data_IF_966442733673
#
_entry.id   IF_966442733673
#
_cell.length_a   1.000
_cell.length_b   1.000
_cell.length_c   1.000
_cell.angle_alpha   90.00
_cell.angle_beta   90.00
_cell.angle_gamma   90.00
#
_symmetry.space_group_name_H-M   'P 1'
#
loop_
_entity.id
_entity.type
_entity.pdbx_description
1 polymer ?
#
# COMPACT_ATOMS: atom_id res chain seq x y z
N UNK A 1 -19.78 3.37 -28.37
CA UNK A 1 -18.56 4.19 -27.60
C UNK A 1 -18.60 3.46 -27.22
N UNK A 2 -17.47 2.83 -26.46
CA UNK A 2 -17.38 2.20 -25.02
C UNK A 2 -16.62 3.41 -23.95
N UNK A 3 -17.95 3.83 -23.18
CA UNK A 3 -17.79 4.97 -21.94
C UNK A 3 -16.55 4.26 -21.05
N UNK A 4 -15.29 4.48 -21.40
CA UNK A 4 -14.11 4.87 -20.80
C UNK A 4 -13.79 5.29 -19.45
N UNK A 5 -14.42 4.42 -18.56
CA UNK A 5 -14.55 4.55 -16.88
C UNK A 5 -13.05 4.32 -16.19
N UNK A 6 -12.28 3.99 -16.88
CA UNK A 6 -10.61 4.56 -16.70
C UNK A 6 -10.72 5.66 -15.79
N UNK A 7 -10.02 5.55 -14.30
CA UNK A 7 -9.64 6.96 -13.52
C UNK A 7 -8.78 7.68 -14.22
N UNK A 8 -8.90 9.07 -14.65
CA UNK A 8 -7.64 9.66 -14.52
C UNK A 8 -6.30 9.56 -13.64
N UNK A 9 -5.50 9.79 -13.93
CA UNK A 9 -3.88 9.84 -13.37
C UNK A 9 -3.96 10.92 -12.17
N UNK A 10 -4.78 11.80 -12.07
CA UNK A 10 -5.85 13.11 -11.03
C UNK A 10 -6.84 12.11 -10.17
N UNK A 11 -7.15 11.02 -10.26
CA UNK A 11 -8.33 10.19 -9.63
C UNK A 11 -7.70 8.82 -9.25
N UNK A 12 -6.33 8.66 -9.30
CA UNK A 12 -5.37 7.72 -8.98
C UNK A 12 -5.89 8.02 -7.37
N UNK A 13 -5.92 6.71 -6.71
CA UNK A 13 -6.07 6.63 -5.08
C UNK A 13 -5.34 5.68 -4.84
N UNK A 14 -4.11 5.08 -4.21
CA UNK A 14 -3.05 6.34 -4.07
C UNK A 14 -2.28 6.64 -5.66
N UNK A 15 -2.10 8.35 -5.68
CA UNK A 15 -1.32 9.14 -6.16
C UNK A 15 0.34 8.30 -6.50
N UNK A 16 0.71 8.12 -7.27
CA UNK A 16 2.16 7.50 -7.45
C UNK A 16 2.78 8.53 -7.12
N UNK A 17 4.01 8.67 -6.13
CA UNK A 17 5.56 9.57 -6.44
C UNK A 17 5.93 9.36 -6.97
N UNK A 18 6.77 10.96 -7.47
CA UNK A 18 7.17 10.66 -8.60
C UNK A 18 8.95 11.63 -7.93
N UNK A 19 9.65 10.90 -8.50
CA UNK A 19 10.88 11.23 -8.54
C UNK A 19 11.55 11.90 -9.65
N UNK A 20 11.84 13.27 -9.45
CA UNK A 20 12.31 14.10 -10.07
C UNK A 20 13.61 13.54 -10.92
N UNK A 21 14.69 13.69 -10.16
CA UNK A 21 15.92 12.97 -10.11
C UNK A 21 16.62 12.29 -10.67
N UNK A 22 15.89 10.95 -10.66
CA UNK A 22 16.05 9.66 -11.45
C UNK A 22 14.85 9.64 -12.40
N UNK A 23 14.25 10.54 -12.79
CA UNK A 23 12.72 10.57 -13.86
C UNK A 23 11.92 8.83 -13.18
N UNK A 24 11.54 8.66 -12.58
CA UNK A 24 10.16 7.82 -12.45
C UNK A 24 8.91 8.18 -11.37
N UNK A 25 8.11 7.30 -11.84
CA UNK A 25 6.73 7.25 -10.62
C UNK A 25 6.53 5.68 -10.28
N UNK A 26 6.45 5.99 -8.81
CA UNK A 26 6.34 5.01 -8.16
C UNK A 26 5.09 4.89 -7.41
N UNK A 27 4.13 3.45 -7.76
CA UNK A 27 2.84 3.24 -7.87
C UNK A 27 3.34 2.16 -6.39
N UNK A 28 2.45 2.78 -5.64
CA UNK A 28 2.64 1.73 -4.25
C UNK A 28 1.20 1.48 -3.05
N UNK A 29 0.38 0.91 -3.97
CA UNK A 29 -0.72 0.23 -3.20
C UNK A 29 -0.64 -0.06 -1.81
N UNK A 30 -1.63 0.09 -0.87
CA UNK A 30 -1.95 -0.13 0.50
C UNK A 30 -1.54 -1.44 0.39
N UNK A 31 -1.10 -2.08 1.87
CA UNK A 31 -0.80 -3.16 2.00
C UNK A 31 0.33 -3.62 1.31
N UNK A 32 1.16 -2.92 0.31
CA UNK A 32 2.04 -3.30 -0.34
C UNK A 32 3.52 -2.82 0.44
N UNK A 33 3.51 -3.01 1.96
CA UNK A 33 4.89 -2.25 2.39
C UNK A 33 5.06 -1.06 2.84
N UNK A 34 4.04 -0.30 2.40
CA UNK A 34 4.13 1.09 2.27
C UNK A 34 5.27 2.21 3.41
N UNK A 35 5.44 2.07 4.34
CA UNK A 35 6.38 2.55 5.66
C UNK A 35 7.59 2.42 4.65
N UNK A 36 8.15 0.99 4.79
CA UNK A 36 9.82 0.84 4.69
C UNK A 36 9.85 1.36 2.64
N UNK A 37 8.67 1.23 2.24
CA UNK A 37 9.27 1.56 0.80
C UNK A 37 9.20 3.21 0.62
N UNK A 38 8.23 4.20 1.59
CA UNK A 38 8.47 5.41 1.84
C UNK A 38 9.63 6.19 2.12
N UNK A 39 10.10 5.48 3.17
CA UNK A 39 10.89 5.87 3.99
C UNK A 39 12.43 5.69 3.01
N UNK A 40 12.24 4.67 2.15
CA UNK A 40 13.62 4.31 1.26
C UNK A 40 13.68 5.16 0.54
N UNK A 41 12.49 6.07 -0.63
CA UNK A 41 11.99 6.42 -1.24
C UNK A 41 12.26 8.22 -0.90
N UNK A 42 12.17 8.32 -0.26
CA UNK A 42 12.13 10.05 0.62
C UNK A 42 13.76 9.98 0.58
N UNK A 43 14.86 8.75 1.28
CA UNK A 43 16.04 8.74 1.04
C UNK A 43 16.61 8.81 -0.25
N UNK A 44 16.20 8.01 -0.78
CA UNK A 44 16.76 7.96 -2.28
C UNK A 44 16.66 9.22 -3.05
N UNK A 45 15.65 9.88 -3.03
CA UNK A 45 15.07 11.26 -3.69
C UNK A 45 16.09 12.30 -3.51
N UNK A 46 16.46 12.16 -1.81
CA UNK A 46 17.52 12.87 -1.37
C UNK A 46 16.88 14.14 -0.71
N UNK A 47 15.36 13.95 -0.56
CA UNK A 47 14.28 14.99 0.64
C UNK A 47 14.77 14.75 1.99
N UNK A 48 15.17 13.16 2.22
CA UNK A 48 15.82 13.53 3.79
C UNK A 48 17.34 13.75 3.68
N UNK A 49 17.82 14.41 4.31
CA UNK A 49 19.26 15.21 4.50
C UNK A 49 19.02 16.65 3.65
N UNK A 50 18.26 16.52 2.82
CA UNK A 50 18.78 18.11 1.97
C UNK A 50 17.43 18.48 2.48
N UNK A 51 16.76 19.04 3.84
CA UNK A 51 15.49 19.14 3.97
C UNK A 51 15.78 20.93 4.37
N UNK A 52 16.71 21.21 4.69
CA UNK A 52 16.84 22.89 4.45
C UNK A 52 18.02 23.42 3.27
N UNK A 53 18.33 22.46 2.05
CA UNK A 53 18.80 22.86 1.34
C UNK A 53 17.86 23.92 0.02
N UNK A 54 17.93 24.47 0.48
CA UNK A 54 16.91 25.34 -0.46
C UNK A 54 16.92 25.56 -1.75
N UNK A 55 18.69 26.02 -2.51
CA UNK A 55 19.24 25.66 -3.53
C UNK A 55 18.77 24.29 -4.62
N UNK A 56 19.32 23.20 -4.15
CA UNK A 56 18.86 21.75 -4.43
C UNK A 56 16.52 21.41 -3.77
N UNK A 57 16.36 21.81 -3.02
CA UNK A 57 15.06 21.99 -3.38
C UNK A 57 14.53 22.61 -4.27
N UNK A 58 14.75 23.72 -4.91
CA UNK A 58 14.05 24.88 -5.50
C UNK A 58 14.39 24.70 -6.72
N UNK A 59 16.03 23.53 -7.61
CA UNK A 59 15.93 23.17 -8.40
C UNK A 59 15.01 21.66 -9.13
N UNK A 60 15.16 20.50 -7.80
CA UNK A 60 14.32 19.62 -8.50
C UNK A 60 12.48 19.88 -8.10
N UNK A 61 12.46 20.45 -7.12
CA UNK A 61 11.04 20.29 -6.52
C UNK A 61 10.06 21.91 -7.13
N UNK A 62 11.06 22.32 -7.29
CA UNK A 62 10.64 24.31 -7.53
C UNK A 62 10.14 24.86 -5.80
N UNK A 63 10.36 25.87 -6.12
CA UNK A 63 10.59 27.39 -4.90
C UNK A 63 9.26 26.99 -3.99
N UNK A 64 7.88 26.59 -4.48
CA UNK A 64 6.76 26.86 -3.69
C UNK A 64 6.77 25.34 -2.70
N UNK A 65 7.47 23.94 -3.28
CA UNK A 65 7.46 23.01 -2.72
C UNK A 65 8.61 23.33 -1.87
N UNK A 66 9.95 24.04 -1.86
CA UNK A 66 11.02 24.26 -1.22
C UNK A 66 10.77 24.77 0.24
N UNK A 67 9.80 25.98 0.03
CA UNK A 67 9.40 26.91 1.06
C UNK A 67 8.59 25.99 2.01
N UNK A 68 7.45 25.37 1.80
CA UNK A 68 6.73 24.82 2.45
C UNK A 68 7.14 23.58 3.56
N UNK A 69 7.78 22.68 2.92
CA UNK A 69 8.41 21.56 3.04
C UNK A 69 9.89 22.05 4.36
N UNK A 70 10.51 23.24 4.11
CA UNK A 70 11.37 23.46 5.43
C UNK A 70 10.78 24.10 5.68
N UNK A 71 9.23 25.18 6.01
CA UNK A 71 8.83 25.62 6.69
C UNK A 71 8.10 24.65 7.82
N UNK A 72 7.26 22.98 7.03
CA UNK A 72 7.07 22.22 8.07
C UNK A 72 7.93 21.52 8.70
N UNK A 73 9.26 21.26 8.07
CA UNK A 73 10.36 20.49 8.43
C UNK A 73 11.05 21.42 9.75
N UNK A 74 10.65 23.00 9.57
CA UNK A 74 11.27 23.67 10.57
C UNK A 74 10.55 23.61 12.11
N UNK A 75 9.42 23.06 12.14
CA UNK A 75 8.00 23.29 12.80
C UNK A 75 8.01 21.60 13.58
N UNK A 76 8.75 20.89 13.25
CA UNK A 76 8.72 19.37 13.57
C UNK A 76 9.68 19.21 14.25
N UNK A 77 9.88 18.10 15.86
CA UNK A 77 11.35 18.01 16.19
C UNK A 77 11.83 16.73 14.76
N UNK A 78 13.07 17.06 15.10
CA UNK A 78 13.86 16.00 13.93
C UNK A 78 13.75 14.47 14.66
N UNK A 79 14.31 14.40 15.68
CA UNK A 79 13.98 12.58 16.22
C UNK A 79 12.99 12.52 16.02
N UNK A 80 11.45 13.10 16.12
CA UNK A 80 10.34 12.83 15.71
C UNK A 80 9.69 12.71 14.03
N UNK A 81 10.73 13.08 13.56
CA UNK A 81 10.17 12.82 11.97
C UNK A 81 10.10 11.67 11.12
N UNK A 82 11.37 10.41 11.50
CA UNK A 82 11.67 9.81 10.47
C UNK A 82 11.87 8.64 11.00
N UNK A 83 11.74 8.59 12.60
CA UNK A 83 12.12 7.28 13.53
C UNK A 83 10.54 6.67 13.53
N UNK A 84 9.49 7.13 13.30
CA UNK A 84 8.21 6.68 13.70
C UNK A 84 7.12 6.75 12.19
N UNK A 85 5.78 6.10 12.10
CA UNK A 85 5.42 5.98 11.34
C UNK A 85 4.36 7.30 11.03
N UNK A 86 4.24 8.08 12.21
CA UNK A 86 3.45 9.11 11.67
C UNK A 86 4.44 10.21 10.77
N UNK A 87 5.45 10.28 11.49
CA UNK A 87 6.05 11.02 10.66
C UNK A 87 6.56 10.78 9.04
N UNK A 88 6.63 9.79 8.56
CA UNK A 88 6.51 9.03 7.60
C UNK A 88 4.98 9.18 6.64
N UNK A 89 4.41 9.36 7.58
CA UNK A 89 2.65 9.71 7.00
C UNK A 89 2.61 11.06 6.57
N UNK A 90 3.52 11.71 7.80
CA UNK A 90 2.91 13.63 7.52
C UNK A 90 3.72 13.98 6.08
N UNK A 91 4.89 13.27 6.13
CA UNK A 91 5.70 13.64 5.20
C UNK A 91 5.30 12.35 4.10
N UNK A 92 4.70 11.85 3.28
CA UNK A 92 3.62 11.29 2.63
C UNK A 92 2.72 12.47 1.96
N UNK A 93 2.22 12.66 3.24
CA UNK A 93 1.04 13.95 2.77
C UNK A 93 1.44 15.09 2.10
N UNK A 94 2.60 15.54 2.86
CA UNK A 94 2.92 17.09 2.09
C UNK A 94 3.69 16.87 0.79
N UNK A 95 4.17 15.43 0.86
CA UNK A 95 4.95 15.15 -0.97
C UNK A 95 3.58 15.41 -1.58
N UNK A 96 2.73 14.42 -2.01
CA UNK A 96 1.69 13.82 -2.57
C UNK A 96 0.75 15.28 -2.75
N UNK A 97 0.69 16.00 -1.86
CA UNK A 97 -0.60 17.31 -1.28
C UNK A 97 0.50 18.28 -3.02
N UNK A 98 1.77 18.40 -2.20
CA UNK A 98 2.72 20.22 -3.02
C UNK A 98 3.35 19.47 -3.95
N UNK A 99 3.32 18.52 -4.31
CA UNK A 99 4.60 18.21 -5.11
C UNK A 99 4.24 17.19 -6.38
N UNK A 100 3.65 15.62 -5.89
CA UNK A 100 3.07 14.63 -7.11
C UNK A 100 1.81 15.52 -7.68
N UNK A 101 0.91 15.53 -6.68
CA UNK A 101 -0.38 15.94 -7.05
C UNK A 101 -0.23 17.45 -8.92
N UNK A 102 0.49 18.49 -8.07
CA UNK A 102 0.44 19.01 -9.22
C UNK A 102 1.55 18.76 -10.00
N UNK A 103 2.48 17.94 -9.84
CA UNK A 103 3.23 17.38 -10.70
C UNK A 103 2.94 16.43 -12.13
N UNK A 104 1.87 16.15 -11.35
CA UNK A 104 0.86 14.81 -12.18
C UNK A 104 -0.32 15.69 -13.31
N UNK A 105 -0.98 16.38 -12.67
CA UNK A 105 -1.79 17.39 -13.31
C UNK A 105 -0.97 18.39 -14.48
N UNK A 106 0.10 18.54 -14.24
CA UNK A 106 0.84 19.49 -15.38
C UNK A 106 0.99 18.68 -16.27
N UNK A 107 0.87 17.06 -16.67
CA UNK A 107 1.75 16.56 -17.64
C UNK A 107 3.28 16.25 -17.50
N UNK A 108 3.77 16.53 -16.54
CA UNK A 108 5.14 16.91 -16.78
C UNK A 108 5.78 15.17 -16.66
N UNK A 109 4.90 14.14 -16.48
CA UNK A 109 5.80 12.91 -16.37
C UNK A 109 5.70 12.10 -17.53
N UNK A 110 5.31 12.46 -18.40
CA UNK A 110 5.88 11.80 -20.10
C UNK A 110 7.25 11.58 -19.88
N UNK A 111 7.83 10.37 -20.07
CA UNK A 111 9.00 9.53 -20.53
C UNK A 111 9.48 9.49 -18.98
N UNK A 112 8.57 9.44 -17.94
CA UNK A 112 8.83 8.75 -16.99
C UNK A 112 8.58 7.13 -16.44
N UNK A 113 9.52 6.98 -16.18
CA UNK A 113 10.14 5.09 -15.70
C UNK A 113 8.74 4.82 -14.94
N UNK A 114 8.11 4.49 -15.23
CA UNK A 114 6.82 3.52 -14.24
C UNK A 114 6.78 2.20 -13.29
N UNK A 115 7.07 2.26 -12.13
CA UNK A 115 7.56 1.36 -11.04
C UNK A 115 6.34 1.18 -10.07
N UNK A 116 5.94 -0.20 -10.25
CA UNK A 116 5.01 -0.69 -9.87
C UNK A 116 5.51 -1.44 -8.17
N UNK A 117 5.06 -1.24 -6.85
CA UNK A 117 5.38 -2.26 -5.87
C UNK A 117 4.03 -2.87 -5.65
N UNK A 118 3.90 -4.52 -5.53
CA UNK A 118 3.01 -5.36 -5.85
C UNK A 118 2.94 -5.78 -4.36
N UNK A 119 2.27 -6.55 -4.51
CA UNK A 119 2.23 -7.49 -3.50
C UNK A 119 1.24 -9.15 -3.86
N UNK A 120 1.47 -10.27 -3.47
CA UNK A 120 0.28 -11.60 -3.36
C UNK A 120 -0.69 -11.20 -2.69
N UNK A 121 -1.83 -11.65 -4.11
CA UNK A 121 -3.23 -10.92 -3.96
C UNK A 121 -3.75 -11.76 -2.28
N UNK A 122 -3.92 -12.83 -2.31
CA UNK A 122 -4.10 -13.64 -1.24
C UNK A 122 -3.68 -13.42 0.12
N UNK A 123 -2.06 -12.85 -0.14
CA UNK A 123 -1.50 -12.33 1.38
C UNK A 123 -1.56 -10.84 1.65
N UNK A 124 -2.69 -10.16 0.84
CA UNK A 124 -2.49 -8.68 0.78
C UNK A 124 -3.87 -8.94 1.13
N UNK A 125 -4.57 -9.43 1.11
CA UNK A 125 -5.94 -9.17 1.45
C UNK A 125 -6.53 -9.84 2.85
N UNK A 126 -5.98 -10.65 3.24
CA UNK A 126 -5.78 -10.87 4.35
C UNK A 126 -5.46 -10.19 5.40
N UNK A 127 -4.39 -9.67 5.13
CA UNK A 127 -3.24 -8.02 5.63
C UNK A 127 -4.37 -7.08 5.80
N UNK A 128 -5.37 -7.16 4.53
CA UNK A 128 -6.09 -5.55 4.49
C UNK A 128 -6.95 -5.79 6.00
N UNK A 129 -8.33 -7.33 5.79
CA UNK A 129 -8.80 -7.70 6.43
C UNK A 129 -8.52 -7.64 8.19
N UNK A 130 -7.44 -8.11 8.72
CA UNK A 130 -6.81 -8.37 10.14
C UNK A 130 -6.23 -7.00 9.97
N UNK A 131 -5.68 -5.69 9.29
CA UNK A 131 -5.31 -4.63 9.92
C UNK A 131 -6.63 -3.58 10.21
N UNK A 132 -7.80 -3.64 9.41
CA UNK A 132 -8.86 -2.88 9.22
C UNK A 132 -9.67 -3.35 10.22
N UNK A 133 -10.24 -4.53 10.48
CA UNK A 133 -11.51 -5.30 10.76
C UNK A 133 -11.20 -5.53 12.53
N UNK A 134 -9.73 -6.11 12.66
CA UNK A 134 -8.90 -6.73 13.89
C UNK A 134 -8.12 -5.65 14.44
N UNK A 135 -8.10 -4.27 14.42
CA UNK A 135 -7.21 -3.25 14.39
C UNK A 135 -7.72 -2.34 14.64
N UNK A 136 -7.16 -1.10 14.98
CA UNK A 136 -8.02 0.05 15.67
C UNK A 136 -8.74 0.98 14.65
N UNK A 137 -9.08 0.61 13.52
CA UNK A 137 -10.02 0.97 12.57
C UNK A 137 -11.35 0.30 12.64
N UNK A 138 -11.16 -0.74 13.40
CA UNK A 138 -12.92 -1.58 13.20
C UNK A 138 -13.94 -0.69 13.88
N UNK A 139 -13.78 0.99 14.35
CA UNK A 139 -14.75 1.06 14.72
C UNK A 139 -14.64 2.52 14.01
N UNK A 140 -14.34 2.44 12.71
CA UNK A 140 -14.43 3.79 11.67
C UNK A 140 -15.68 3.45 11.27
N UNK A 141 -16.54 4.63 10.82
CA UNK A 141 -17.47 4.64 10.03
C UNK A 141 -17.70 3.49 8.82
N UNK A 142 -17.04 3.96 8.00
CA UNK A 142 -16.85 2.40 6.51
C UNK A 142 -16.56 1.10 6.83
N UNK A 143 -16.32 1.13 8.22
CA UNK A 143 -16.10 -0.53 8.69
C UNK A 143 -17.14 -0.94 9.68
N UNK A 144 -17.52 -0.26 9.78
CA UNK A 144 -19.29 -0.78 10.43
C UNK A 144 -20.54 -0.60 9.32
N UNK A 145 -20.26 0.36 8.46
CA UNK A 145 -21.70 0.00 7.23
C UNK A 145 -21.06 -1.50 6.99
N UNK A 146 -19.88 -1.79 6.28
CA UNK A 146 -19.66 -3.29 5.77
C UNK A 146 -19.96 -4.42 7.16
N UNK A 147 -19.55 -4.12 8.74
CA UNK A 147 -20.13 -5.18 9.44
C UNK A 147 -21.96 -5.10 9.53
N UNK A 148 -22.61 -3.82 9.82
CA UNK A 148 -23.93 -4.23 9.35
C UNK A 148 -24.39 -4.45 8.14
N UNK A 149 -24.01 -4.86 7.01
CA UNK A 149 -24.40 -5.20 6.00
C UNK A 149 -24.04 -6.49 5.77
N UNK A 150 -22.92 -7.21 5.65
CA UNK A 150 -22.34 -8.16 5.41
C UNK A 150 -21.77 -9.11 6.70
N UNK A 151 -21.87 -8.75 7.67
CA UNK A 151 -21.68 -9.47 9.03
C UNK A 151 -22.68 -9.84 9.90
N UNK A 152 -22.60 -10.88 10.96
CA UNK A 152 -23.18 -11.18 12.23
C UNK A 152 -23.31 -10.90 13.37
N UNK A 153 -24.40 -10.11 14.09
CA UNK A 153 -24.00 -9.91 15.63
C UNK A 153 -23.28 -8.87 16.36
N UNK A 154 -23.43 -7.94 14.64
CA UNK A 154 -22.17 -7.00 14.94
C UNK A 154 -20.65 -7.53 15.04
N UNK A 155 -20.25 -8.28 14.21
CA UNK A 155 -19.10 -9.02 13.89
C UNK A 155 -18.60 -9.08 12.54
N UNK A 156 -17.80 -9.90 11.42
CA UNK A 156 -17.59 -9.93 10.38
C UNK A 156 -16.68 -11.07 10.32
N UNK A 157 -16.83 -12.00 9.70
CA UNK A 157 -15.53 -13.01 9.47
C UNK A 157 -14.75 -12.64 8.03
N UNK A 158 -13.84 -13.54 7.65
CA UNK A 158 -13.24 -13.49 6.70
C UNK A 158 -13.62 -13.73 5.41
N UNK A 159 -14.68 -14.91 5.92
CA UNK A 159 -15.08 -14.97 4.52
C UNK A 159 -16.66 -14.64 4.03
N UNK A 160 -17.39 -13.60 5.30
CA UNK A 160 -18.15 -12.59 4.68
C UNK A 160 -17.82 -11.13 4.10
N UNK A 161 -16.59 -11.04 4.66
CA UNK A 161 -15.24 -9.86 4.20
C UNK A 161 -15.53 -9.89 2.51
N UNK A 162 -14.96 -11.33 2.19
CA UNK A 162 -15.30 -11.55 0.43
C UNK A 162 -16.00 -11.19 0.26
N UNK A 163 -17.58 -12.25 0.34
CA UNK A 163 -18.69 -11.91 0.23
C UNK A 163 -19.20 -10.42 -0.59
N UNK A 164 -18.31 -9.39 0.95
CA UNK A 164 -18.61 -7.60 0.33
C UNK A 164 -18.08 -7.71 -1.00
N UNK A 165 -16.72 -8.17 -0.92
CA UNK A 165 -15.83 -7.86 -2.13
C UNK A 165 -16.10 -8.27 -3.37
N UNK A 166 -16.87 -9.23 -3.38
CA UNK A 166 -17.65 -9.84 -4.60
C UNK A 166 -18.80 -9.15 -5.08
N UNK A 167 -19.99 -8.35 -4.36
CA UNK A 167 -20.66 -7.81 -4.29
C UNK A 167 -20.87 -6.40 -4.88
N UNK A 168 -20.09 -6.07 -3.97
CA UNK A 168 -19.85 -4.21 -4.40
C UNK A 168 -18.59 -3.80 -5.33
N UNK A 169 -19.05 -3.14 -5.92
CA UNK A 169 -18.35 -2.06 -7.20
C UNK A 169 -17.31 -1.69 -6.94
N UNK A 170 -16.15 -2.48 -7.67
CA UNK A 170 -14.53 -2.04 -7.45
C UNK A 170 -14.38 -0.07 -7.16
N UNK A 171 -15.23 0.57 -7.42
CA UNK A 171 -15.04 1.82 -7.27
C UNK A 171 -15.05 1.94 -5.99
N UNK A 172 -16.31 1.48 -5.57
CA UNK A 172 -16.65 1.55 -3.50
C UNK A 172 -15.38 0.94 -2.74
N UNK A 173 -14.75 0.39 -3.60
CA UNK A 173 -13.34 -0.77 -2.46
C UNK A 173 -12.52 0.02 -1.89
N UNK A 174 -12.51 0.12 -0.41
CA UNK A 174 -11.22 0.89 0.31
C UNK A 174 -9.64 0.47 -0.62
N UNK A 175 -9.12 1.16 -0.82
CA UNK A 175 -7.71 1.20 -1.49
C UNK A 175 -7.20 0.52 -0.85
N UNK A 176 -7.57 -0.35 0.92
CA UNK A 176 -6.67 -1.33 1.30
C UNK A 176 -6.85 -2.80 0.80
N UNK A 177 -8.09 -3.11 0.15
CA UNK A 177 -8.27 -4.31 -0.59
C UNK A 177 -8.88 -4.19 -1.91
N UNK A 178 -8.95 -2.69 -2.61
CA UNK A 178 -9.01 -2.79 -4.10
C UNK A 178 -8.29 -3.46 -4.90
N UNK A 179 -8.00 -3.90 -6.33
CA UNK A 179 -7.10 -4.44 -6.75
C UNK A 179 -6.09 -3.84 -6.88
N UNK A 180 -4.96 -4.05 -7.11
CA UNK A 180 -3.62 -3.45 -7.19
C UNK A 180 -3.12 -2.97 -8.68
N UNK A 181 -4.04 -3.70 -9.60
CA UNK A 181 -4.29 -3.07 -11.09
C UNK A 181 -4.99 -2.03 -11.31
N UNK A 182 -6.02 -1.73 -10.56
CA UNK A 182 -6.73 -0.38 -10.31
C UNK A 182 -6.04 1.10 -10.60
N UNK A 183 -4.93 1.25 -9.76
CA UNK A 183 -3.86 2.32 -10.02
C UNK A 183 -3.24 2.60 -11.15
N UNK A 184 -3.25 1.52 -12.16
CA UNK A 184 -2.49 1.22 -13.15
C UNK A 184 -2.61 0.90 -14.62
N UNK A 185 -4.42 1.18 -14.45
CA UNK A 185 -5.12 0.96 -15.82
C UNK A 185 -4.32 2.01 -16.49
N UNK A 186 -4.51 1.40 -17.84
CA UNK A 186 -4.34 2.50 -18.80
C UNK A 186 -2.65 3.03 -18.62
N UNK A 187 -1.84 2.17 -18.00
CA UNK A 187 -0.54 2.63 -17.30
C UNK A 187 0.43 1.73 -17.97
N UNK A 188 1.45 1.79 -18.88
CA UNK A 188 2.53 1.16 -18.96
C UNK A 188 3.54 1.07 -18.13
N UNK A 189 3.69 -0.27 -17.43
CA UNK A 189 4.64 -0.56 -16.00
C UNK A 189 5.67 -1.31 -16.70
N UNK A 190 7.24 -0.43 -16.07
CA UNK A 190 8.42 -0.85 -17.04
C UNK A 190 9.09 -1.53 -15.59
N UNK A 191 8.48 -1.57 -14.60
CA UNK A 191 8.98 -3.15 -13.69
C UNK A 191 8.17 -2.95 -12.37
N UNK A 192 7.70 -4.28 -11.96
CA UNK A 192 7.00 -4.85 -10.94
C UNK A 192 8.03 -5.63 -9.78
N UNK A 193 7.81 -4.66 -8.80
CA UNK A 193 8.46 -5.24 -7.69
C UNK A 193 7.54 -5.82 -6.47
N UNK A 194 8.14 -7.22 -6.38
CA UNK A 194 7.16 -7.79 -5.30
C UNK A 194 8.16 -7.85 -3.95
N UNK A 195 6.76 -7.87 -3.03
CA UNK A 195 6.81 -7.02 -2.06
C UNK A 195 7.78 -8.57 -1.18
N UNK A 196 7.25 -9.65 -1.46
CA UNK A 196 7.98 -11.01 -1.13
C UNK A 196 9.96 -11.21 -1.14
N UNK A 197 10.10 -9.93 -2.57
CA UNK A 197 11.62 -10.21 -3.20
C UNK A 197 11.77 -8.48 -2.95
N UNK A 198 11.60 -7.74 -2.36
CA UNK A 198 11.60 -7.05 -2.26
C UNK A 198 13.11 -6.53 -2.78
N UNK A 199 13.96 -6.45 -1.86
CA UNK A 199 15.85 -5.93 -2.19
C UNK A 199 15.80 -6.93 -3.14
N UNK A 200 15.75 -7.96 -3.33
CA UNK A 200 16.35 -8.76 -4.82
C UNK A 200 15.69 -7.65 -6.16
N UNK A 201 14.40 -7.56 -5.95
CA UNK A 201 13.60 -6.84 -7.40
C UNK A 201 14.19 -6.02 -7.19
N UNK A 202 14.53 -4.78 -6.57
CA UNK A 202 14.93 -3.60 -6.34
C UNK A 202 16.68 -3.75 -7.08
N UNK A 203 17.09 -4.66 -7.05
CA UNK A 203 18.55 -5.09 -6.99
C UNK A 203 18.10 -4.97 -8.92
N UNK A 204 17.43 -5.99 -9.14
CA UNK A 204 17.52 -6.34 -10.38
C UNK A 204 17.09 -5.51 -11.57
N UNK A 205 16.47 -4.34 -10.78
CA UNK A 205 15.86 -2.87 -11.34
C UNK A 205 16.57 -1.72 -11.41
N UNK A 206 18.04 -2.13 -10.54
CA UNK A 206 18.82 -0.83 -10.16
C UNK A 206 18.80 0.00 -10.85
N UNK A 207 19.13 0.16 -12.20
CA UNK A 207 18.97 0.99 -13.63
C UNK A 207 18.28 2.18 -13.51
N UNK A 208 17.10 1.29 -12.99
CA UNK A 208 15.80 2.65 -12.78
C UNK A 208 15.94 3.47 -11.62
N UNK A 209 16.95 3.32 -10.60
CA UNK A 209 16.73 4.27 -9.48
C UNK A 209 18.20 4.86 -9.05
N UNK A 210 19.37 5.20 -10.02
CA UNK A 210 20.29 5.60 -9.93
C UNK A 210 21.34 5.13 -8.72
N UNK A 211 22.05 5.68 -8.07
CA UNK A 211 23.38 5.42 -7.23
C UNK A 211 21.99 5.43 -5.54
N UNK A 212 21.10 4.43 -6.09
CA UNK A 212 20.23 4.15 -4.85
C UNK A 212 20.63 3.69 -3.18
N UNK A 213 20.13 3.80 -2.42
CA UNK A 213 21.08 3.10 -1.09
C UNK A 213 19.52 2.29 -0.82
N UNK A 214 19.42 0.77 -1.18
CA UNK A 214 18.91 -0.52 -0.86
C UNK A 214 19.16 -1.14 0.98
N UNK A 215 20.20 -0.56 1.46
CA UNK A 215 19.98 -0.76 2.74
C UNK A 215 18.42 -0.68 3.74
N UNK A 216 17.53 0.08 3.54
CA UNK A 216 16.55 0.57 4.05
C UNK A 216 15.40 -0.47 3.61
N UNK A 217 15.69 -1.04 2.42
CA UNK A 217 14.73 -2.40 2.09
C UNK A 217 15.38 -3.54 2.55
N UNK A 218 16.18 -4.22 3.59
CA UNK A 218 16.79 -5.08 4.10
C UNK A 218 15.41 -5.61 4.96
N UNK A 219 15.27 -4.66 5.90
CA UNK A 219 13.94 -4.78 7.29
C UNK A 219 12.86 -4.77 6.67
N UNK A 220 12.21 -5.89 6.96
CA UNK A 220 10.67 -5.84 6.53
C UNK A 220 9.97 -5.64 7.91
N UNK A 221 9.58 -4.31 8.05
CA UNK A 221 8.55 -3.84 8.93
C UNK A 221 7.14 -4.99 8.65
N UNK A 222 6.82 -5.53 9.59
CA UNK A 222 5.41 -6.23 9.57
C UNK A 222 4.72 -5.28 10.49
N UNK A 223 3.24 -4.75 9.94
CA UNK A 223 2.46 -3.86 11.19
C UNK A 223 2.27 -5.09 12.06
N UNK A 224 1.50 -6.34 12.07
CA UNK A 224 0.79 -7.46 12.64
C UNK A 224 1.88 -8.39 12.68
N UNK A 225 1.59 -8.91 14.01
CA UNK A 225 2.62 -10.08 13.79
C UNK A 225 1.41 -11.47 13.84
N UNK A 226 1.86 -12.49 13.20
CA UNK A 226 1.66 -13.67 12.79
C UNK A 226 2.16 -15.11 13.73
N UNK A 227 1.99 -16.05 14.35
CA UNK A 227 2.35 -17.03 14.55
C UNK A 227 2.71 -17.44 13.20
N UNK A 228 3.84 -18.14 13.71
CA UNK A 228 5.16 -19.12 12.81
C UNK A 228 4.28 -20.70 12.76
N UNK A 229 3.65 -20.94 14.21
CA UNK A 229 2.33 -22.13 13.94
C UNK A 229 1.35 -21.93 14.68
N UNK A 230 0.49 -22.50 14.56
CA UNK A 230 -0.92 -22.03 15.48
C UNK A 230 -1.83 -23.55 14.66
N UNK A 231 -2.89 -23.47 15.92
CA UNK A 231 -3.49 -25.52 16.01
C UNK A 231 -3.92 -25.46 14.44
N UNK A 232 -4.15 -26.17 13.40
CA UNK A 232 -4.35 -26.57 12.41
C UNK A 232 -5.83 -26.65 12.87
N UNK A 233 -6.38 -27.12 13.34
CA UNK A 233 -7.94 -27.63 14.04
C UNK A 233 -8.73 -26.54 14.25
N UNK A 234 -8.16 -25.02 14.27
CA UNK A 234 -8.75 -24.08 14.25
C UNK A 234 -9.61 -23.34 12.91
N UNK A 235 -10.78 -23.65 12.62
CA UNK A 235 -11.31 -22.89 11.30
C UNK A 235 -11.05 -21.36 11.62
N UNK A 236 -10.05 -20.45 11.16
CA UNK A 236 -9.87 -19.07 11.29
C UNK A 236 -11.07 -18.10 10.33
N UNK A 237 -11.48 -18.93 9.03
CA UNK A 237 -12.16 -18.62 8.01
C UNK A 237 -13.43 -18.04 8.32
N UNK A 238 -14.41 -18.57 9.01
CA UNK A 238 -15.45 -18.50 9.54
C UNK A 238 -15.64 -17.60 10.93
N UNK A 239 -14.35 -17.40 11.43
CA UNK A 239 -14.47 -16.96 12.90
C UNK A 239 -14.13 -15.13 12.87
N UNK A 240 -15.27 -14.53 13.71
CA UNK A 240 -15.51 -12.95 13.49
C UNK A 240 -14.27 -12.85 13.73
N UNK A 241 -13.95 -11.48 13.56
CA UNK A 241 -12.88 -10.47 13.53
C UNK A 241 -12.97 -9.74 15.32
N UNK A 242 -13.77 -10.06 15.97
CA UNK A 242 -14.07 -10.14 17.02
C UNK A 242 -13.32 -11.44 18.01
N UNK A 243 -13.86 -12.66 17.28
CA UNK A 243 -13.00 -14.01 17.77
C UNK A 243 -11.31 -14.11 17.43
N UNK A 244 -10.95 -13.74 16.39
CA UNK A 244 -9.45 -13.11 15.19
C UNK A 244 -8.75 -12.28 16.80
N UNK A 245 -9.45 -11.07 17.74
CA UNK A 245 -8.60 -10.29 18.44
C UNK A 245 -8.62 -11.13 20.13
N UNK A 246 -9.70 -11.90 20.14
CA UNK A 246 -9.15 -12.58 20.90
C UNK A 246 -8.35 -14.01 21.39
N UNK A 247 -7.96 -14.66 19.74
CA UNK A 247 -6.98 -15.62 19.59
C UNK A 247 -5.95 -14.59 19.87
N UNK A 248 -5.97 -13.30 19.18
CA UNK A 248 -4.44 -12.66 19.09
C UNK A 248 -4.19 -12.16 20.55
N UNK A 249 -4.88 -11.94 21.37
CA UNK A 249 -4.50 -11.78 22.66
C UNK A 249 -4.25 -12.91 23.87
N UNK A 250 -4.84 -14.51 23.43
CA UNK A 250 -4.58 -15.63 24.04
C UNK A 250 -3.40 -15.81 23.56
N UNK A 251 -2.75 -15.87 21.75
CA UNK A 251 -1.50 -16.23 21.65
C UNK A 251 -0.42 -15.54 21.36
N UNK A 252 -0.76 -13.84 21.65
CA UNK A 252 0.21 -12.48 20.88
C UNK A 252 0.36 -12.35 19.80
N UNK A 253 -0.02 -13.41 19.00
CA UNK A 253 0.03 -13.49 17.30
C UNK A 253 -1.36 -13.79 16.53
N UNK A 254 -2.02 -13.71 15.42
CA UNK A 254 -2.60 -13.78 14.72
C UNK A 254 -2.49 -15.11 13.58
N UNK A 255 -3.26 -15.68 13.52
CA UNK A 255 -3.25 -16.68 12.54
C UNK A 255 -2.29 -16.84 11.49
N UNK A 256 -1.64 -17.79 11.31
CA UNK A 256 -0.77 -17.55 9.95
C UNK A 256 -1.77 -17.53 8.79
N UNK A 257 -1.35 -16.67 7.92
CA UNK A 257 -2.43 -16.82 6.67
C UNK A 257 -2.79 -17.54 5.64
N UNK A 258 -1.98 -18.35 5.85
CA UNK A 258 -2.58 -19.61 5.31
C UNK A 258 -3.70 -20.22 5.73
N UNK A 259 -3.81 -20.20 6.78
CA UNK A 259 -5.06 -20.38 7.91
C UNK A 259 -6.20 -20.33 6.77
N UNK A 260 -6.06 -18.95 6.28
CA UNK A 260 -7.31 -18.15 5.86
C UNK A 260 -7.68 -18.35 4.29
N UNK A 261 -7.04 -19.77 3.83
CA UNK A 261 -6.95 -19.57 2.36
C UNK A 261 -7.31 -21.57 2.49
N UNK A 262 -8.64 -21.82 2.14
CA UNK A 262 -9.08 -22.92 1.82
C UNK A 262 -9.75 -22.83 0.47
N UNK A 263 -10.24 -24.02 0.06
CA UNK A 263 -10.49 -23.77 -1.55
C UNK A 263 -11.83 -22.73 -1.54
N UNK A 264 -12.88 -22.60 -0.95
CA UNK A 264 -13.53 -21.52 -0.91
C UNK A 264 -13.32 -20.00 -1.31
N UNK A 265 -12.44 -19.55 -0.27
CA UNK A 265 -11.73 -18.26 -0.28
C UNK A 265 -10.86 -18.02 -0.69
N UNK A 266 -9.97 -19.41 -1.60
CA UNK A 266 -8.71 -19.54 -2.54
C UNK A 266 -10.10 -18.76 -4.22
N UNK A 267 -11.07 -19.73 -4.28
CA UNK A 267 -11.85 -19.58 -5.42
C UNK A 267 -12.52 -17.92 -5.34
N UNK A 268 -13.04 -17.27 -4.22
CA UNK A 268 -13.37 -16.08 -4.17
C UNK A 268 -12.44 -15.00 -4.42
N UNK A 269 -10.91 -15.17 -3.98
CA UNK A 269 -10.07 -14.41 -3.74
C UNK A 269 -9.96 -14.62 -5.37
N UNK A 270 -9.61 -15.42 -6.54
CA UNK A 270 -9.19 -15.66 -7.57
C UNK A 270 -10.11 -14.84 -8.57
N UNK A 271 -11.64 -14.62 -8.29
CA UNK A 271 -12.53 -13.85 -8.76
C UNK A 271 -12.33 -12.48 -8.91
N UNK A 272 -12.19 -11.99 -7.33
CA UNK A 272 -12.07 -10.74 -6.94
C UNK A 272 -10.61 -10.09 -7.45
N UNK A 273 -9.91 -10.85 -7.38
CA UNK A 273 -8.08 -10.46 -7.78
C UNK A 273 -8.13 -11.12 -9.29
N UNK A 274 -8.78 -11.62 -10.06
CA UNK A 274 -8.90 -12.39 -11.53
C UNK A 274 -7.74 -11.48 -12.54
N UNK A 275 -7.96 -9.66 -12.58
CA UNK A 275 -6.68 -9.11 -13.20
C UNK A 275 -5.04 -8.62 -12.32
N UNK A 276 -5.37 -8.83 -11.49
CA UNK A 276 -4.50 -9.03 -10.52
C UNK A 276 -3.51 -10.17 -11.02
N UNK A 277 -3.80 -10.92 -11.09
CA UNK A 277 -3.40 -12.59 -11.26
C UNK A 277 -2.96 -12.51 -12.76
N UNK A 278 -3.57 -11.90 -13.80
CA UNK A 278 -3.20 -11.55 -15.18
C UNK A 278 -2.27 -10.79 -15.28
N UNK A 279 -2.01 -9.93 -14.87
CA UNK A 279 -0.99 -8.65 -15.10
C UNK A 279 -0.08 -8.95 -14.10
N UNK A 280 -0.42 -9.03 -12.74
CA UNK A 280 1.02 -9.12 -11.65
C UNK A 280 1.63 -10.24 -12.10
N UNK A 281 2.92 -10.20 -11.12
CA UNK A 281 3.66 -11.61 -11.35
C UNK A 281 3.32 -12.94 -10.09
N UNK A 282 1.97 -12.68 -10.50
CA UNK A 282 1.31 -13.87 -9.51
C UNK A 282 0.67 -14.30 -10.41
N UNK A 283 0.73 -16.25 -10.07
CA UNK A 283 -0.15 -16.69 -10.39
C UNK A 283 -1.49 -17.88 -9.29
N UNK A 284 -2.58 -17.58 -10.09
CA UNK A 284 -3.56 -18.01 -8.96
C UNK A 284 -3.38 -19.79 -8.58
N UNK A 285 -3.72 -19.92 -7.40
CA UNK A 285 -3.49 -21.22 -6.75
C UNK A 285 -4.74 -21.90 -7.11
#
# INVERSE_FOLDING_TARGET
>A
MINDNRPTINQLDPLPFVDPVNRYLLFINSKCGGTTIKYWFFRNVGVMGNEFNLPWLTRYFGIKFALQFMTKMALEDRATRYDNNLGIRSLTKIYRNQFSAPFMARHQHQGFRQVLVCRNPYDRVVSGFIDKFCGDDKNKPWVREIIEHYGSGGAISFNQFLDHLLDAPEEAHNRHWRRQTYIIDGQNIDAMIRLEHLLEDFEANRHLFGDADFGPLTSKSQSNQYAASFPADINVVNRTNLELVGLKNEHQAFPPKKQFLNDETIGKINRIYAEDFERLPYSPT
#
